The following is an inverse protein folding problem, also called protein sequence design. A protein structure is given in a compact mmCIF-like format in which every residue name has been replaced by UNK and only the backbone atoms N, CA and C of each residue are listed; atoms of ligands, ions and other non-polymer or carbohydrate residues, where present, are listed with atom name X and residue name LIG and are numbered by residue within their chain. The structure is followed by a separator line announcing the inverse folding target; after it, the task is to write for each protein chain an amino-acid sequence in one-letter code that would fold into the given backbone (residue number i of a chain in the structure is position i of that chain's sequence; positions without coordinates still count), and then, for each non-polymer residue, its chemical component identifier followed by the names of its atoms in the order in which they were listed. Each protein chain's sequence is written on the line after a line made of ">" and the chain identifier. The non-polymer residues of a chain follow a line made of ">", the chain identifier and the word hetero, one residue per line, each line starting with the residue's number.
data_IF_242924277391
#
_entry.id   IF_242924277391
#
_cell.length_a   1.000
_cell.length_b   1.000
_cell.length_c   1.000
_cell.angle_alpha   90.00
_cell.angle_beta   90.00
_cell.angle_gamma   90.00
#
_symmetry.space_group_name_H-M   'P 1'
#
loop_
_entity.id
_entity.type
_entity.pdbx_description
1 polymer ?
#
# COMPACT_ATOMS: atom_id res chain seq x y z
N UNK A 1 33.44 -23.13 -8.32
CA UNK A 1 32.34 -22.04 -7.23
C UNK A 1 32.38 -20.73 -7.80
N UNK A 2 31.07 -20.58 -8.45
CA UNK A 2 31.37 -19.32 -9.61
C UNK A 2 30.70 -18.48 -8.73
N UNK A 3 31.70 -17.15 -8.45
CA UNK A 3 31.41 -16.09 -8.08
C UNK A 3 30.23 -15.50 -8.34
N UNK A 4 29.10 -15.25 -6.91
CA UNK A 4 27.79 -14.30 -7.40
C UNK A 4 27.88 -12.99 -7.31
N UNK A 5 27.76 -12.43 -8.78
CA UNK A 5 28.17 -11.17 -8.60
C UNK A 5 26.36 -10.58 -8.27
N UNK A 6 26.91 -9.88 -7.25
CA UNK A 6 25.96 -8.94 -6.05
C UNK A 6 25.14 -8.06 -6.87
N UNK A 7 24.35 -8.18 -7.77
CA UNK A 7 23.53 -7.30 -8.56
C UNK A 7 23.36 -5.78 -7.83
N UNK A 8 23.26 -4.79 -8.36
CA UNK A 8 23.14 -3.38 -7.49
C UNK A 8 21.54 -3.20 -7.63
N UNK A 9 21.20 -3.76 -6.90
CA UNK A 9 19.86 -3.31 -6.49
C UNK A 9 19.44 -1.56 -5.76
N UNK A 10 18.97 -1.07 -7.44
CA UNK A 10 18.49 0.18 -7.39
C UNK A 10 18.02 0.63 -5.60
N UNK A 11 18.39 1.34 -5.05
CA UNK A 11 17.59 2.30 -4.04
C UNK A 11 16.26 3.02 -4.30
N UNK A 12 14.83 2.62 -3.47
CA UNK A 12 14.24 3.85 -3.86
C UNK A 12 14.36 5.28 -3.37
N UNK A 13 14.42 6.53 -3.87
CA UNK A 13 14.55 7.67 -3.18
C UNK A 13 13.70 7.91 -2.01
N UNK A 14 14.35 8.69 -0.82
CA UNK A 14 14.11 8.64 0.05
C UNK A 14 12.28 9.51 0.18
N UNK A 15 12.22 10.38 -0.73
CA UNK A 15 10.90 11.08 -1.23
C UNK A 15 9.84 10.39 -1.46
N UNK A 16 10.60 9.38 -2.82
CA UNK A 16 9.50 8.65 -2.36
C UNK A 16 9.10 7.17 -1.41
N UNK A 17 9.79 6.39 -1.08
CA UNK A 17 9.92 5.58 0.36
C UNK A 17 7.93 6.58 1.20
N UNK A 18 9.06 7.70 1.68
CA UNK A 18 7.95 8.76 2.55
C UNK A 18 6.78 8.58 1.54
N UNK A 19 6.45 9.03 0.42
CA UNK A 19 5.28 9.40 0.01
C UNK A 19 4.36 8.02 -0.33
N UNK A 20 5.37 6.47 -0.29
CA UNK A 20 4.77 5.50 -0.69
C UNK A 20 4.20 5.14 1.02
N UNK A 21 4.82 5.28 2.10
CA UNK A 21 4.28 5.02 3.13
C UNK A 21 2.97 6.01 3.39
N UNK A 22 3.18 7.17 3.04
CA UNK A 22 2.06 8.22 3.48
C UNK A 22 0.42 7.43 2.75
N UNK A 23 0.70 6.87 1.97
CA UNK A 23 -0.08 6.54 0.92
C UNK A 23 -0.86 5.14 1.65
N UNK A 24 0.29 4.17 1.95
CA UNK A 24 -0.43 3.12 2.90
C UNK A 24 -0.99 3.53 4.14
N UNK A 25 -0.74 4.47 5.10
CA UNK A 25 -1.50 5.16 5.94
C UNK A 25 -2.75 5.55 5.54
N UNK A 26 -2.81 5.90 4.37
CA UNK A 26 -4.12 6.80 3.59
C UNK A 26 -5.01 5.48 3.74
N UNK A 27 -4.72 4.33 3.23
CA UNK A 27 -5.45 3.33 2.86
C UNK A 27 -6.01 2.97 3.93
N UNK A 28 -5.46 2.53 5.11
CA UNK A 28 -5.53 2.01 6.16
C UNK A 28 -6.64 3.17 6.70
N UNK A 29 -6.38 4.25 7.31
CA UNK A 29 -7.62 4.83 7.47
C UNK A 29 -8.86 4.97 7.22
N UNK A 30 -8.69 4.91 5.40
CA UNK A 30 -9.99 5.06 4.89
C UNK A 30 -11.02 3.70 5.04
N UNK A 31 -9.93 2.97 5.16
CA UNK A 31 -10.54 1.21 4.92
C UNK A 31 -11.07 1.21 6.52
N UNK A 32 -10.46 1.21 7.66
CA UNK A 32 -11.07 1.38 9.45
C UNK A 32 -12.22 2.57 9.52
N UNK A 33 -12.53 4.03 8.48
CA UNK A 33 -13.15 4.66 8.37
C UNK A 33 -14.50 4.05 7.98
N UNK A 34 -14.35 3.34 6.78
CA UNK A 34 -15.38 2.55 5.95
C UNK A 34 -15.82 1.24 6.76
N UNK A 35 -15.06 0.99 7.72
CA UNK A 35 -15.75 -0.35 8.64
C UNK A 35 -16.60 0.37 9.63
N UNK A 36 -16.29 1.54 10.28
CA UNK A 36 -17.03 2.17 11.26
C UNK A 36 -18.53 2.77 10.44
N UNK A 37 -18.32 3.31 9.39
CA UNK A 37 -19.41 3.85 8.46
C UNK A 37 -20.51 2.64 8.10
N UNK A 38 -19.61 1.13 7.91
CA UNK A 38 -20.20 -0.16 7.43
C UNK A 38 -21.18 -0.58 8.87
N UNK A 39 -20.33 -0.48 10.28
CA UNK A 39 -21.29 -0.52 11.36
C UNK A 39 -22.43 0.13 11.55
N UNK A 40 -22.54 1.46 11.32
CA UNK A 40 -23.39 2.60 11.56
C UNK A 40 -24.62 2.39 10.19
N UNK A 41 -24.08 0.87 9.63
CA UNK A 41 -24.92 0.89 8.59
C UNK A 41 -25.39 2.16 7.09
N UNK A 42 -24.16 3.15 7.36
CA UNK A 42 -24.25 4.30 6.33
C UNK A 42 -24.03 3.34 4.70
N UNK A 43 -23.21 2.15 4.98
CA UNK A 43 -22.61 1.37 4.01
C UNK A 43 -24.02 0.53 3.48
N UNK A 44 -24.07 0.07 2.56
CA UNK A 44 -25.20 -1.43 2.58
C UNK A 44 -24.90 -2.49 1.52
N UNK A 45 -24.65 -3.45 2.08
CA UNK A 45 -24.29 -4.52 0.64
C UNK A 45 -23.01 -5.56 1.55
N UNK A 46 -22.17 -5.55 1.20
CA UNK A 46 -20.76 -6.31 1.23
C UNK A 46 -19.85 -5.23 1.42
N UNK A 47 -19.01 -5.06 2.29
CA UNK A 47 -17.76 -4.61 2.63
C UNK A 47 -16.58 -4.97 2.71
N UNK A 48 -15.43 -5.51 1.92
CA UNK A 48 -14.49 -6.15 1.49
C UNK A 48 -13.26 -4.87 1.94
N UNK A 49 -12.34 -5.39 3.14
CA UNK A 49 -11.46 -4.02 3.18
C UNK A 49 -10.03 -4.67 2.95
N UNK A 50 -9.22 -3.85 2.59
CA UNK A 50 -7.56 -3.96 2.12
C UNK A 50 -6.95 -3.91 3.33
N UNK A 51 -7.02 -4.51 4.46
CA UNK A 51 -6.05 -4.00 5.67
C UNK A 51 -5.39 -4.97 5.62
N UNK A 52 -3.89 -4.53 5.92
CA UNK A 52 -2.90 -5.47 5.88
C UNK A 52 -2.10 -6.24 4.19
N UNK A 53 -3.02 -5.00 3.20
CA UNK A 53 -2.50 -5.19 2.10
C UNK A 53 -1.79 -4.51 1.45
N UNK A 54 -1.89 -3.32 1.95
CA UNK A 54 -1.40 -1.93 1.37
C UNK A 54 -0.29 -1.53 0.91
N UNK A 55 0.75 -2.78 1.08
CA UNK A 55 1.90 -2.48 0.02
C UNK A 55 2.06 -3.12 -1.03
N UNK A 56 0.76 -4.05 -1.38
CA UNK A 56 1.06 -4.90 -2.88
C UNK A 56 -0.17 -3.68 -3.36
N UNK A 57 -0.99 -2.95 -3.23
CA UNK A 57 -1.36 -1.71 -4.50
C UNK A 57 -0.42 -0.67 -4.27
N UNK A 58 0.34 -0.48 -3.20
CA UNK A 58 0.63 1.02 -3.52
C UNK A 58 2.53 0.54 -4.28
N UNK A 59 2.97 -0.40 -3.73
CA UNK A 59 4.05 -1.01 -4.50
C UNK A 59 4.32 -1.18 -6.04
N UNK A 60 2.82 -2.30 -6.56
CA UNK A 60 2.44 -2.20 -7.39
C UNK A 60 2.41 -0.87 -8.40
N UNK A 61 1.66 0.25 -8.32
CA UNK A 61 1.21 1.28 -8.49
C UNK A 61 2.60 1.90 -8.71
N UNK A 62 3.38 2.21 -7.50
CA UNK A 62 4.51 3.09 -7.60
C UNK A 62 5.56 2.50 -8.94
N UNK A 63 5.33 1.33 -8.78
CA UNK A 63 6.25 1.00 -10.22
C UNK A 63 5.80 1.68 -12.04
N UNK A 64 4.55 1.59 -11.99
CA UNK A 64 3.75 1.84 -13.48
C UNK A 64 3.58 3.09 -13.55
N UNK A 65 3.20 3.92 -12.65
CA UNK A 65 3.18 4.91 -12.65
C UNK A 65 4.78 6.20 -12.97
N UNK A 66 4.32 6.85 -14.25
CA UNK A 66 5.94 7.34 -14.49
C UNK A 66 6.46 8.60 -13.72
#
# INVERSE_FOLDING_TARGET
>A
MASVKKEKTQSIAREKLVEMFEKMLLIRYFEEASIKAYQQKKIAGFLHTYIGQEAVGVGTLTHKLP
#
